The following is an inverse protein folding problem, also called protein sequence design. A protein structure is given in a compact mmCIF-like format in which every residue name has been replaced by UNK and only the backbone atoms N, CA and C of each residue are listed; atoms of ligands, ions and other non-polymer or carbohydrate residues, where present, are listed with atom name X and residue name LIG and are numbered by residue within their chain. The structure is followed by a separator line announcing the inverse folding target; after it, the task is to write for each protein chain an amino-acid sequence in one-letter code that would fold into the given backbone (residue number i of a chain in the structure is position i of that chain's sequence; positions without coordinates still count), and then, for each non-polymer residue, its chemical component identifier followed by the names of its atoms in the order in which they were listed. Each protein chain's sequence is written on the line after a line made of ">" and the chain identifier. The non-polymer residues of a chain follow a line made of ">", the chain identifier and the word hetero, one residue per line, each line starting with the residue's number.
data_IF_480357954459
#
_entry.id   IF_480357954459
#
_cell.length_a   1.000
_cell.length_b   1.000
_cell.length_c   1.000
_cell.angle_alpha   90.00
_cell.angle_beta   90.00
_cell.angle_gamma   90.00
#
_symmetry.space_group_name_H-M   'P 1'
#
loop_
_entity.id
_entity.type
_entity.pdbx_description
1 polymer ?
#
# COMPACT_ATOMS: atom_id res chain seq x y z
N UNK A 1 -12.68 44.35 -20.49
CA UNK A 1 -11.82 44.22 -19.60
C UNK A 1 -11.47 43.54 -18.11
N UNK A 2 -13.03 43.54 -17.74
CA UNK A 2 -12.65 43.08 -15.85
C UNK A 2 -12.57 41.38 -16.03
N UNK A 3 -13.80 41.07 -16.79
CA UNK A 3 -13.66 39.47 -16.62
C UNK A 3 -12.71 38.63 -17.02
N UNK A 4 -11.72 38.90 -17.84
CA UNK A 4 -10.44 38.21 -18.37
C UNK A 4 -9.85 37.97 -16.96
N UNK A 5 -9.53 39.16 -16.44
CA UNK A 5 -8.42 39.65 -14.95
C UNK A 5 -9.10 38.96 -13.77
N UNK A 6 -10.08 38.71 -13.89
CA UNK A 6 -11.07 38.03 -12.88
C UNK A 6 -10.54 36.27 -12.90
N UNK A 7 -10.96 35.38 -14.40
CA UNK A 7 -10.60 34.17 -14.67
C UNK A 7 -9.14 33.92 -14.65
N UNK A 8 -8.20 34.56 -14.85
CA UNK A 8 -6.77 34.18 -14.54
C UNK A 8 -6.44 33.70 -13.18
N UNK A 9 -6.83 34.74 -12.49
CA UNK A 9 -6.93 34.51 -10.29
C UNK A 9 -7.35 33.34 -9.99
N UNK A 10 -8.54 33.16 -10.84
CA UNK A 10 -9.25 32.07 -10.05
C UNK A 10 -8.22 30.54 -10.60
N UNK A 11 -8.07 30.48 -11.55
CA UNK A 11 -7.56 29.26 -12.42
C UNK A 11 -5.97 29.10 -11.63
N UNK A 12 -5.52 30.09 -11.44
CA UNK A 12 -4.08 30.46 -10.54
C UNK A 12 -4.08 29.75 -9.26
N UNK A 13 -5.44 30.26 -8.82
CA UNK A 13 -5.29 29.62 -7.35
C UNK A 13 -5.99 28.59 -7.14
N UNK A 14 -6.45 27.81 -7.84
CA UNK A 14 -7.15 26.31 -8.31
C UNK A 14 -5.71 25.20 -8.68
N UNK A 15 -5.00 26.11 -9.75
CA UNK A 15 -3.92 25.14 -9.75
C UNK A 15 -2.80 25.25 -8.78
N UNK A 16 -2.31 26.29 -7.81
CA UNK A 16 -1.83 26.62 -6.55
C UNK A 16 -2.71 25.69 -5.69
N UNK A 17 -3.31 25.17 -5.77
CA UNK A 17 -4.19 24.38 -4.40
C UNK A 17 -3.84 23.20 -4.65
N UNK A 18 -4.45 22.72 -6.35
CA UNK A 18 -3.95 21.36 -6.73
C UNK A 18 -1.90 20.86 -6.33
N UNK A 19 -1.41 21.68 -6.72
CA UNK A 19 0.24 21.42 -6.12
C UNK A 19 0.40 21.54 -4.42
N UNK A 20 -0.29 22.24 -3.89
CA UNK A 20 -0.28 22.02 -2.28
C UNK A 20 -0.75 21.03 -2.37
N UNK A 21 -1.88 20.08 -2.38
CA UNK A 21 -2.48 19.28 -1.81
C UNK A 21 -1.97 18.04 -2.44
N UNK A 22 -0.96 18.09 -3.75
CA UNK A 22 -0.18 17.09 -3.99
C UNK A 22 0.93 16.60 -3.30
N UNK A 23 1.55 17.84 -2.83
CA UNK A 23 2.38 17.63 -2.22
C UNK A 23 2.53 17.05 -0.54
N UNK A 24 1.45 17.90 -0.52
CA UNK A 24 0.96 17.39 1.18
C UNK A 24 0.59 15.74 0.59
N UNK A 25 0.17 15.37 -0.19
CA UNK A 25 -0.37 13.67 -0.40
C UNK A 25 1.03 12.99 -0.68
N UNK A 26 2.19 12.97 -1.29
CA UNK A 26 3.31 12.85 -1.59
C UNK A 26 3.69 12.73 -0.14
N UNK A 27 3.89 13.40 0.74
CA UNK A 27 4.60 13.79 2.19
C UNK A 27 3.41 12.51 2.97
N UNK A 28 2.01 12.69 3.37
CA UNK A 28 1.67 11.39 3.86
C UNK A 28 1.91 10.18 3.11
N UNK A 29 2.46 9.76 1.99
CA UNK A 29 2.27 8.58 1.28
C UNK A 29 4.15 8.21 1.67
N UNK A 30 5.00 9.25 1.93
CA UNK A 30 6.15 8.62 2.46
C UNK A 30 6.23 8.30 3.62
N UNK A 31 5.60 9.08 4.51
CA UNK A 31 5.21 8.79 6.35
C UNK A 31 5.00 7.27 6.48
N UNK A 32 4.35 6.79 5.45
CA UNK A 32 3.68 5.66 4.95
C UNK A 32 4.66 4.94 4.97
N UNK A 33 5.13 5.05 4.02
CA UNK A 33 6.38 4.13 3.66
C UNK A 33 7.44 3.90 4.51
N UNK A 34 7.98 5.04 5.12
CA UNK A 34 8.40 5.28 6.49
C UNK A 34 8.46 4.15 7.45
N UNK A 35 7.08 4.04 7.87
CA UNK A 35 6.39 3.04 9.03
C UNK A 35 6.80 1.60 7.82
N UNK A 36 6.30 1.63 6.94
CA UNK A 36 6.56 0.41 6.32
C UNK A 36 8.26 -0.45 6.72
N UNK A 37 9.06 0.28 6.28
CA UNK A 37 10.65 -0.14 6.78
C UNK A 37 10.40 -0.25 7.93
N UNK A 38 10.32 0.32 9.22
CA UNK A 38 10.05 0.28 10.54
C UNK A 38 9.40 -1.01 10.74
N UNK A 39 8.22 -1.61 10.37
CA UNK A 39 7.51 -3.00 10.45
C UNK A 39 7.96 -4.02 9.95
N UNK A 40 8.88 -4.07 8.72
CA UNK A 40 9.93 -4.99 8.04
C UNK A 40 11.11 -5.21 9.50
N UNK A 41 11.88 -3.97 9.78
CA UNK A 41 12.52 -4.33 10.54
C UNK A 41 12.44 -4.78 11.76
N UNK A 42 11.28 -4.43 12.88
CA UNK A 42 10.72 -4.75 13.67
C UNK A 42 10.29 -6.43 13.36
N UNK A 43 9.81 -6.92 12.45
CA UNK A 43 9.96 -8.37 12.14
C UNK A 43 10.89 -8.93 11.88
N UNK A 44 11.62 -8.22 10.93
CA UNK A 44 13.38 -9.62 11.06
C UNK A 44 14.07 -9.58 12.23
N UNK A 45 14.12 -8.08 13.09
CA UNK A 45 14.52 -8.38 14.73
C UNK A 45 14.20 -10.16 15.16
N UNK A 46 12.98 -9.81 14.76
CA UNK A 46 12.18 -11.58 15.29
C UNK A 46 12.88 -12.18 15.03
N UNK A 47 12.72 -12.70 13.47
CA UNK A 47 12.59 -13.95 12.47
C UNK A 47 14.20 -14.31 12.29
N UNK A 48 15.54 -13.17 12.79
CA UNK A 48 16.66 -13.14 12.95
C UNK A 48 17.38 -13.59 13.98
N UNK A 49 16.45 -13.96 15.14
CA UNK A 49 17.07 -13.80 16.60
C UNK A 49 16.81 -15.50 16.76
N UNK A 50 18.34 -16.18 17.39
CA UNK A 50 18.32 -17.77 17.24
C UNK A 50 17.49 -17.69 18.66
N UNK A 51 16.94 -16.83 19.47
CA UNK A 51 16.46 -17.51 20.99
C UNK A 51 15.49 -15.96 20.65
N UNK A 52 13.87 -16.90 21.34
CA UNK A 52 12.99 -15.33 21.75
C UNK A 52 13.09 -14.57 22.42
N UNK A 53 12.67 -13.00 21.83
CA UNK A 53 12.63 -12.40 22.17
C UNK A 53 12.37 -11.69 23.72
N UNK A 54 10.68 -12.28 23.50
CA UNK A 54 9.74 -12.25 24.34
C UNK A 54 10.24 -13.20 25.66
N UNK A 55 11.13 -14.71 25.34
CA UNK A 55 11.43 -15.67 25.77
C UNK A 55 10.54 -16.47 25.70
N UNK A 56 9.40 -16.35 24.59
CA UNK A 56 8.62 -17.41 24.17
C UNK A 56 8.87 -17.39 22.84
N UNK A 57 8.44 -18.70 21.60
CA UNK A 57 8.44 -18.36 20.44
C UNK A 57 7.06 -18.01 19.79
N UNK A 58 6.03 -18.60 20.07
CA UNK A 58 4.74 -18.36 19.95
C UNK A 58 4.09 -16.76 20.04
N UNK A 59 4.65 -15.78 21.24
CA UNK A 59 4.54 -14.55 21.06
C UNK A 59 5.40 -14.25 20.53
N UNK A 60 6.41 -13.85 19.89
CA UNK A 60 7.58 -13.72 18.80
C UNK A 60 6.79 -13.95 17.43
N UNK A 61 6.32 -14.86 17.04
CA UNK A 61 5.74 -15.28 16.10
C UNK A 61 4.42 -14.57 15.80
N UNK A 62 3.88 -13.76 17.26
CA UNK A 62 2.31 -12.96 16.83
C UNK A 62 3.28 -11.79 17.01
N UNK A 63 3.98 -11.39 17.46
CA UNK A 63 3.97 -10.15 17.32
C UNK A 63 4.82 -10.02 15.80
N UNK A 64 5.92 -10.55 15.02
CA UNK A 64 5.94 -10.48 13.59
C UNK A 64 4.52 -10.70 12.48
N UNK A 65 3.53 -11.35 12.66
CA UNK A 65 2.58 -11.38 12.25
C UNK A 65 1.62 -9.90 12.20
N UNK A 66 1.62 -9.58 13.61
CA UNK A 66 1.31 -8.15 13.66
C UNK A 66 1.63 -7.27 12.98
N UNK A 67 3.33 -7.08 12.78
CA UNK A 67 4.14 -6.14 11.89
C UNK A 67 3.32 -6.70 10.45
N UNK A 68 3.22 -7.72 10.06
CA UNK A 68 3.02 -8.23 8.36
C UNK A 68 1.56 -7.81 8.15
N UNK A 69 0.69 -7.88 9.16
CA UNK A 69 -0.60 -7.45 9.15
C UNK A 69 -0.57 -5.98 9.22
N UNK A 70 0.47 -5.32 9.63
CA UNK A 70 0.08 -3.35 9.53
C UNK A 70 1.08 -3.00 8.14
N UNK A 71 2.25 -3.79 7.62
CA UNK A 71 2.21 -3.62 6.46
C UNK A 71 1.14 -3.54 5.37
N UNK A 72 0.70 -4.87 5.56
CA UNK A 72 -0.74 -4.35 4.11
C UNK A 72 -1.53 -3.80 4.97
N UNK A 73 -1.74 -3.25 5.89
CA UNK A 73 -2.78 -1.94 6.15
C UNK A 73 -2.20 -0.77 5.52
N UNK A 74 -1.25 -0.51 5.92
CA UNK A 74 -0.36 0.61 5.31
C UNK A 74 -0.37 0.61 3.69
N UNK A 75 -0.11 -0.25 3.03
CA UNK A 75 -0.40 -0.46 1.93
C UNK A 75 -1.27 -0.23 1.15
N UNK A 76 -2.51 -0.56 1.75
CA UNK A 76 -4.40 -0.11 1.84
C UNK A 76 -4.55 1.41 1.82
N UNK A 77 -3.60 1.97 2.84
CA UNK A 77 -4.18 3.26 3.03
C UNK A 77 -3.16 4.44 2.11
N UNK A 78 -2.26 4.01 2.29
CA UNK A 78 -1.07 4.42 1.12
C UNK A 78 -1.88 4.56 -0.36
N UNK A 79 -2.42 3.57 -0.81
CA UNK A 79 -3.26 3.38 -1.80
C UNK A 79 -4.45 4.57 -1.82
N UNK A 80 -5.10 4.87 -0.65
CA UNK A 80 -6.06 5.70 -1.01
C UNK A 80 -5.64 6.84 -0.66
N UNK A 81 -3.81 7.34 -0.09
CA UNK A 81 -3.49 8.40 -0.22
C UNK A 81 -3.01 8.85 -1.41
N UNK A 82 -2.82 8.35 -2.19
CA UNK A 82 -3.01 8.80 -4.18
C UNK A 82 -4.07 8.54 -4.59
N UNK A 83 -4.88 8.10 -4.94
CA UNK A 83 -6.19 8.03 -5.47
C UNK A 83 -7.45 8.44 -4.54
N UNK A 84 -7.26 9.28 -3.22
CA UNK A 84 -8.36 9.91 -2.58
C UNK A 84 -9.87 10.37 -3.46
N UNK A 85 -9.37 11.29 -4.14
CA UNK A 85 -10.75 11.50 -5.00
C UNK A 85 -11.53 10.65 -5.74
N UNK A 86 -11.13 9.58 -6.43
CA UNK A 86 -11.60 8.42 -7.03
C UNK A 86 -12.41 7.52 -5.55
N UNK A 87 -11.59 7.12 -4.92
CA UNK A 87 -12.04 6.42 -3.95
C UNK A 87 -13.31 6.88 -2.70
N UNK A 88 -13.27 8.25 -2.63
CA UNK A 88 -14.56 8.96 -2.34
C UNK A 88 -15.98 8.96 -3.28
N UNK A 89 -14.92 9.21 -4.32
CA UNK A 89 -16.71 9.11 -5.20
C UNK A 89 -17.01 7.53 -5.11
N UNK A 90 -16.62 6.91 -5.65
CA UNK A 90 -16.68 5.21 -5.43
C UNK A 90 -17.33 4.96 -3.68
N UNK A 91 -17.44 5.94 -2.53
CA UNK A 91 -17.44 5.26 -1.52
C UNK A 91 -18.94 5.78 -1.47
N UNK A 92 -19.43 7.22 -1.93
CA UNK A 92 -20.65 7.94 -2.67
C UNK A 92 -21.62 7.02 -3.61
N UNK A 93 -20.69 6.64 -4.29
CA UNK A 93 -21.74 5.56 -5.31
C UNK A 93 -22.53 4.21 -4.64
N UNK A 94 -21.52 3.44 -3.29
CA UNK A 94 -21.57 2.45 -2.27
C UNK A 94 -23.31 3.11 -2.05
N UNK A 95 -23.06 4.49 -1.34
CA UNK A 95 -23.74 4.93 -0.12
C UNK A 95 -25.34 4.70 -1.16
N UNK A 96 -25.31 5.13 -2.28
CA UNK A 96 -26.37 5.49 -2.81
C UNK A 96 -27.34 3.95 -3.31
N UNK A 97 -26.68 2.83 -2.68
CA UNK A 97 -27.47 1.54 -2.89
C UNK A 97 -27.31 0.61 -1.92
N UNK A 98 -27.25 1.71 -1.30
CA UNK A 98 -27.16 0.90 0.67
C UNK A 98 -27.54 2.31 1.65
N UNK A 99 -28.73 2.01 2.02
CA UNK A 99 -29.28 3.63 3.21
C UNK A 99 -28.58 3.05 4.20
N UNK A 100 -28.13 2.04 4.64
CA UNK A 100 -27.27 2.02 5.78
C UNK A 100 -25.69 2.35 5.90
N UNK A 101 -25.39 2.66 4.31
CA UNK A 101 -23.84 3.27 4.42
C UNK A 101 -23.99 4.47 3.99
N UNK A 102 -23.65 5.40 4.97
CA UNK A 102 -23.38 6.90 4.82
C UNK A 102 -22.56 7.23 3.72
N UNK A 103 -21.74 6.79 3.17
CA UNK A 103 -20.34 6.89 2.34
C UNK A 103 -19.23 7.55 2.92
N UNK A 104 -19.23 7.59 3.97
CA UNK A 104 -17.92 8.43 4.85
C UNK A 104 -16.86 7.46 4.50
N UNK A 105 -16.12 7.77 3.75
CA UNK A 105 -14.93 7.08 3.44
C UNK A 105 -13.74 7.37 4.67
N UNK A 106 -13.81 8.13 5.27
CA UNK A 106 -12.82 8.61 6.67
C UNK A 106 -13.02 7.57 7.74
N UNK A 107 -14.16 6.88 7.76
CA UNK A 107 -14.45 5.63 8.84
C UNK A 107 -14.00 4.32 8.13
N UNK A 108 -13.84 4.39 7.08
CA UNK A 108 -12.63 2.86 6.55
C UNK A 108 -11.48 2.72 7.29
N UNK A 109 -11.86 1.83 7.88
CA UNK A 109 -10.06 0.87 8.83
C UNK A 109 -10.07 -0.25 8.18
N UNK A 110 -10.87 -1.18 7.99
CA UNK A 110 -10.64 -2.53 7.80
C UNK A 110 -10.08 -2.97 5.83
N UNK A 111 -8.67 -2.79 6.27
CA UNK A 111 -8.02 -3.17 5.02
C UNK A 111 -8.40 -3.98 3.80
N UNK A 112 -9.03 -5.34 4.33
CA UNK A 112 -9.02 -5.90 3.45
C UNK A 112 -10.60 -5.81 2.98
N UNK A 113 -11.14 -4.93 3.16
CA UNK A 113 -12.67 -4.70 2.86
C UNK A 113 -12.33 -2.59 2.44
N UNK A 114 -10.75 -2.30 2.51
CA UNK A 114 -10.34 -1.12 1.55
C UNK A 114 -9.74 -1.72 0.05
N UNK A 115 -9.33 -3.07 0.29
CA UNK A 115 -8.37 -3.53 -0.89
C UNK A 115 -9.53 -3.77 -1.65
N UNK A 116 -10.74 -4.51 -1.41
CA UNK A 116 -11.40 -5.01 -2.45
C UNK A 116 -12.47 -4.13 -3.00
N UNK A 117 -12.12 -2.46 -2.33
CA UNK A 117 -13.10 -1.17 -2.67
C UNK A 117 -12.03 -0.55 -4.00
N UNK A 118 -10.96 -0.61 -3.70
CA UNK A 118 -9.98 -0.01 -4.25
C UNK A 118 -10.07 -0.94 -5.64
N UNK A 119 -10.14 -2.13 -5.83
CA UNK A 119 -10.13 -2.94 -7.32
C UNK A 119 -10.77 -2.54 -7.85
N UNK A 120 -12.28 -1.37 -7.50
CA UNK A 120 -13.18 -1.09 -7.94
C UNK A 120 -13.33 0.03 -8.75
N UNK A 121 -12.25 0.79 -8.10
CA UNK A 121 -12.28 2.18 -8.15
C UNK A 121 -10.79 2.43 -9.26
N UNK A 122 -9.75 1.54 -9.75
CA UNK A 122 -8.51 1.62 -10.58
C UNK A 122 -8.24 0.14 -10.48
N UNK A 123 -7.66 -0.20 -11.56
CA UNK A 123 -7.35 -1.82 -11.02
C UNK A 123 -5.59 -1.41 -11.25
N UNK A 124 -4.55 -0.37 -11.44
CA UNK A 124 -2.90 -0.18 -11.30
C UNK A 124 -3.34 0.86 -9.90
N UNK A 125 -4.54 0.52 -8.41
CA UNK A 125 -4.25 1.48 -7.67
C UNK A 125 -2.88 0.65 -6.55
N UNK A 126 -2.02 -0.76 -6.33
CA UNK A 126 -1.63 -1.51 -5.56
C UNK A 126 -0.16 -0.69 -6.54
N UNK A 127 1.05 -0.66 -5.41
CA UNK A 127 2.19 -0.58 -5.62
C UNK A 127 2.26 -1.71 -6.56
N UNK A 128 3.16 -1.07 -7.69
CA UNK A 128 3.26 -2.57 -8.62
C UNK A 128 5.00 -2.36 -9.13
N UNK A 129 5.26 -3.17 -8.41
CA UNK A 129 7.15 -3.51 -8.20
C UNK A 129 7.75 -3.17 -9.41
N UNK A 130 8.59 -2.48 -9.42
CA UNK A 130 9.91 -1.80 -9.81
C UNK A 130 10.93 -2.45 -10.07
N UNK A 131 11.82 -2.37 -11.74
CA UNK A 131 12.76 -2.64 -11.35
C UNK A 131 13.58 -1.65 -11.96
N UNK A 132 14.93 -1.70 -12.07
CA UNK A 132 15.54 -0.54 -12.31
C UNK A 132 15.71 0.01 -13.88
N UNK A 133 15.72 1.40 -13.95
CA UNK A 133 15.45 2.08 -15.47
C UNK A 133 16.80 1.70 -16.29
N UNK A 134 16.15 1.16 -17.38
CA UNK A 134 16.79 0.71 -18.96
C UNK A 134 16.62 1.88 -19.64
N UNK A 135 17.66 2.64 -20.09
CA UNK A 135 17.76 3.30 -21.18
C UNK A 135 17.05 3.05 -22.31
N UNK A 136 16.12 3.56 -23.07
CA UNK A 136 15.35 3.69 -24.56
C UNK A 136 16.47 4.49 -25.58
N UNK A 137 16.12 4.02 -26.78
CA UNK A 137 16.51 4.40 -28.02
C UNK A 137 15.90 6.10 -28.21
N UNK A 138 15.35 6.56 -27.75
CA UNK A 138 14.34 7.21 -27.89
C UNK A 138 14.60 8.63 -26.82
N UNK A 139 15.55 8.40 -25.88
CA UNK A 139 16.01 8.92 -24.00
C UNK A 139 14.98 8.89 -23.57
N UNK A 140 14.01 7.76 -23.67
CA UNK A 140 13.12 7.68 -22.71
C UNK A 140 13.67 6.64 -21.83
N UNK A 141 12.89 6.06 -20.85
CA UNK A 141 13.36 5.03 -19.68
C UNK A 141 12.28 3.97 -19.71
N UNK A 142 12.53 2.89 -19.85
CA UNK A 142 11.39 1.57 -19.76
C UNK A 142 12.21 1.73 -18.23
N UNK A 143 10.54 1.03 -17.24
CA UNK A 143 10.85 0.45 -16.25
C UNK A 143 10.16 -1.20 -15.86
N UNK A 144 10.94 -1.97 -16.33
CA UNK A 144 10.67 -3.33 -15.89
C UNK A 144 9.72 -3.59 -14.41
N UNK A 145 9.39 -4.47 -15.05
CA UNK A 145 8.54 -4.95 -13.49
C UNK A 145 9.45 -5.62 -12.39
N UNK A 146 9.37 -5.60 -11.27
CA UNK A 146 10.74 -6.21 -10.63
C UNK A 146 10.33 -7.53 -10.32
N UNK A 147 11.16 -8.36 -9.46
CA UNK A 147 11.01 -9.77 -10.04
C UNK A 147 10.44 -10.40 -9.40
N UNK A 148 9.11 -9.94 -8.67
CA UNK A 148 7.67 -10.86 -7.81
C UNK A 148 6.90 -10.08 -9.38
N UNK A 149 6.67 -9.62 -9.90
CA UNK A 149 5.50 -9.47 -11.23
C UNK A 149 4.56 -8.69 -10.96
N UNK A 150 3.71 -8.58 -11.74
CA UNK A 150 2.47 -7.81 -11.14
C UNK A 150 1.93 -9.02 -9.75
N UNK A 151 1.95 -8.60 -8.57
CA UNK A 151 0.95 -9.05 -7.59
C UNK A 151 -0.39 -8.35 -7.46
N UNK A 152 -1.29 -8.98 -7.29
CA UNK A 152 -2.76 -8.77 -6.99
C UNK A 152 -3.51 -8.55 -5.83
N UNK A 153 -4.45 -7.27 -5.59
CA UNK A 153 -5.19 -7.20 -4.77
C UNK A 153 -5.43 -8.75 -3.81
N UNK A 154 -5.52 -9.95 -4.45
CA UNK A 154 -5.84 -11.01 -3.87
C UNK A 154 -4.58 -11.77 -2.84
N UNK A 155 -3.41 -11.74 -3.38
CA UNK A 155 -2.14 -12.27 -2.59
C UNK A 155 -2.13 -11.09 -1.21
N UNK A 156 -2.47 -9.52 -1.85
CA UNK A 156 -2.41 -8.69 -0.40
C UNK A 156 -3.26 -8.91 0.58
N UNK A 157 -4.79 -9.46 0.01
CA UNK A 157 -5.70 -10.08 0.92
C UNK A 157 -5.43 -11.20 1.37
N UNK A 158 -4.80 -12.04 1.21
CA UNK A 158 -4.37 -13.81 1.85
C UNK A 158 -3.30 -13.73 2.62
N UNK A 159 -2.11 -12.79 2.57
CA UNK A 159 -1.47 -12.09 3.20
C UNK A 159 -1.99 -11.53 4.53
N UNK A 160 -3.04 -10.61 4.33
CA UNK A 160 -4.05 -10.19 5.85
C UNK A 160 -5.06 -10.73 6.18
N UNK A 161 -5.29 -11.72 6.12
CA UNK A 161 -5.80 -13.28 6.83
C UNK A 161 -5.13 -14.11 7.05
N UNK A 162 -4.36 -14.52 6.59
CA UNK A 162 -2.99 -15.27 7.30
C UNK A 162 -2.57 -14.61 8.59
N UNK A 163 -1.93 -13.60 8.05
CA UNK A 163 -1.81 -12.56 9.58
C UNK A 163 -2.59 -12.77 10.97
N UNK A 164 -3.70 -12.39 10.14
CA UNK A 164 -5.07 -12.58 11.29
C UNK A 164 -5.78 -13.22 11.96
N UNK A 165 -5.08 -14.77 11.11
CA UNK A 165 -5.60 -16.36 11.61
C UNK A 165 -4.51 -16.30 12.64
N UNK A 166 -3.00 -16.23 12.96
CA UNK A 166 -2.22 -15.91 13.72
C UNK A 166 -2.72 -15.49 14.99
N UNK A 167 -3.08 -13.99 14.89
CA UNK A 167 -3.37 -12.94 15.75
C UNK A 167 -4.85 -13.82 16.47
N UNK A 168 -5.86 -14.39 16.07
CA UNK A 168 -7.00 -14.38 16.48
C UNK A 168 -6.91 -15.70 17.52
N UNK A 169 -7.24 -15.55 18.49
CA UNK A 169 -7.29 -16.94 19.31
C UNK A 169 -8.38 -18.03 18.84
N UNK A 170 -8.39 -19.25 19.40
CA UNK A 170 -9.00 -19.61 19.09
C UNK A 170 -10.17 -20.26 19.91
N UNK A 171 -11.23 -21.21 18.95
CA UNK A 171 -12.66 -21.36 19.71
C UNK A 171 -11.66 -22.78 20.61
N UNK A 172 -12.27 -22.57 21.96
CA UNK A 172 -11.34 -23.65 22.83
C UNK A 172 -11.87 -25.21 22.74
N UNK A 173 -13.33 -24.56 21.98
CA UNK A 173 -14.96 -26.26 21.97
C UNK A 173 -14.41 -26.82 20.61
N UNK A 174 -13.58 -26.55 19.74
CA UNK A 174 -12.78 -26.92 18.59
C UNK A 174 -12.15 -28.14 18.87
N UNK A 175 -12.74 -29.58 17.73
CA UNK A 175 -12.47 -30.69 18.08
C UNK A 175 -11.02 -30.97 18.00
N UNK A 176 -10.31 -29.97 16.84
CA UNK A 176 -8.55 -30.13 16.64
C UNK A 176 -8.33 -29.20 16.92
N UNK A 177 -8.56 -28.59 18.21
CA UNK A 177 -7.68 -27.45 18.78
C UNK A 177 -5.74 -27.49 18.72
N UNK A 178 -6.08 -28.68 19.22
CA UNK A 178 -4.44 -28.75 19.69
C UNK A 178 -3.21 -28.99 18.76
N UNK A 179 -4.22 -30.23 17.41
CA UNK A 179 -3.23 -30.22 16.10
C UNK A 179 -3.37 -28.75 15.52
N UNK A 180 -4.03 -28.16 15.28
CA UNK A 180 -4.02 -26.74 14.69
C UNK A 180 -2.97 -25.71 15.46
N UNK A 181 -2.87 -25.54 16.59
CA UNK A 181 -2.22 -24.94 17.44
C UNK A 181 -0.68 -25.47 17.20
N UNK A 182 -0.49 -26.67 16.98
CA UNK A 182 0.80 -27.37 16.82
C UNK A 182 1.26 -27.17 15.36
N UNK A 183 0.40 -26.54 14.61
CA UNK A 183 1.07 -26.85 13.33
C UNK A 183 1.20 -25.34 12.85
N UNK A 184 0.41 -24.48 13.71
CA UNK A 184 0.43 -23.21 13.37
C UNK A 184 2.08 -22.43 13.60
N UNK A 185 2.35 -23.05 15.17
CA UNK A 185 3.55 -23.23 15.25
C UNK A 185 4.75 -23.31 14.49
N UNK A 186 4.73 -24.64 14.05
CA UNK A 186 5.48 -25.10 12.77
C UNK A 186 5.78 -24.68 11.70
N UNK A 187 4.76 -23.92 11.16
CA UNK A 187 4.45 -23.05 9.83
C UNK A 187 4.68 -21.90 10.41
N UNK A 188 4.53 -21.14 11.11
CA UNK A 188 4.64 -19.92 11.33
C UNK A 188 5.46 -19.36 10.68
N UNK A 189 7.44 -19.52 11.00
CA UNK A 189 8.30 -18.95 10.72
C UNK A 189 8.74 -18.84 9.26
N UNK A 190 8.01 -20.03 8.91
CA UNK A 190 8.17 -20.01 7.09
C UNK A 190 7.01 -19.47 6.63
N UNK A 191 5.84 -19.57 6.96
CA UNK A 191 4.84 -18.53 6.49
C UNK A 191 5.33 -16.84 6.59
N UNK A 192 6.18 -16.42 7.53
CA UNK A 192 6.52 -15.07 7.94
C UNK A 192 7.58 -14.59 6.83
N UNK A 193 8.14 -15.49 6.74
CA UNK A 193 9.50 -15.32 5.85
C UNK A 193 8.74 -15.19 4.22
N UNK A 194 7.76 -15.85 3.88
CA UNK A 194 7.30 -15.84 2.13
C UNK A 194 6.66 -14.85 2.53
N UNK A 195 5.76 -14.60 3.45
CA UNK A 195 5.11 -13.34 3.38
C UNK A 195 5.67 -11.87 3.28
N UNK A 196 6.62 -11.99 4.36
CA UNK A 196 7.52 -10.76 4.31
C UNK A 196 8.64 -10.71 3.05
N UNK A 197 8.69 -11.81 2.55
CA UNK A 197 9.51 -11.53 0.82
C UNK A 197 9.14 -11.28 -0.13
N UNK A 198 7.77 -11.64 -0.18
CA UNK A 198 6.74 -11.38 -0.78
C UNK A 198 6.46 -9.70 -1.40
N UNK A 199 5.48 -9.35 0.13
CA UNK A 199 5.83 -7.99 0.35
C UNK A 199 6.86 -6.73 0.10
N UNK A 200 8.44 -7.41 0.50
CA UNK A 200 9.15 -6.42 -0.09
C UNK A 200 9.27 -6.28 -1.65
N UNK A 201 8.96 -7.61 -2.15
CA UNK A 201 9.25 -7.34 -3.33
C UNK A 201 8.21 -6.72 -3.97
N UNK A 202 7.07 -6.20 -3.15
CA UNK A 202 6.06 -5.46 -3.69
C UNK A 202 6.56 -3.72 -4.07
N UNK A 203 6.91 -3.71 -2.07
CA UNK A 203 7.25 -2.50 -2.12
C UNK A 203 8.09 -2.03 -1.58
N UNK A 204 9.21 -2.39 -2.03
CA UNK A 204 11.19 -2.13 -1.79
C UNK A 204 11.37 -0.78 -2.81
N UNK A 205 10.73 -1.31 -4.18
CA UNK A 205 10.76 -0.63 -5.75
C UNK A 205 9.94 -0.59 -6.16
N UNK A 206 9.13 0.26 -6.22
CA UNK A 206 7.41 0.53 -6.87
C UNK A 206 7.54 1.57 -7.38
N UNK A 207 6.46 1.32 -8.61
CA UNK A 207 5.49 2.44 -9.09
C UNK A 207 4.12 2.54 -8.47
N UNK A 208 3.92 3.56 -8.13
CA UNK A 208 2.59 4.20 -7.57
C UNK A 208 1.86 4.92 -8.60
N UNK A 209 0.67 4.44 -9.35
CA UNK A 209 -0.29 5.65 -9.97
C UNK A 209 -0.91 6.14 -9.28
N UNK A 210 -0.54 7.69 -9.02
CA UNK A 210 -1.92 7.96 -8.59
C UNK A 210 -2.55 9.10 -9.57
N UNK A 211 -4.04 8.72 -9.51
CA UNK A 211 -4.43 10.08 -10.75
C UNK A 211 -4.87 11.39 -9.76
N UNK A 212 -3.56 12.16 -9.74
CA UNK A 212 -4.06 13.27 -9.10
C UNK A 212 -5.45 14.22 -9.81
N UNK A 213 -6.28 14.99 -9.06
CA UNK A 213 -6.66 15.55 -9.21
C UNK A 213 -7.15 16.81 -10.13
N UNK A 214 -7.39 16.55 -11.37
CA UNK A 214 -6.85 17.46 -12.35
C UNK A 214 -5.97 16.44 -13.77
N UNK A 215 -5.16 15.17 -13.38
CA UNK A 215 -4.33 14.57 -14.24
C UNK A 215 -5.52 14.49 -15.13
N UNK A 216 -6.13 14.83 -16.00
CA UNK A 216 -7.10 14.70 -17.66
C UNK A 216 -6.80 13.79 -17.65
N UNK A 217 -7.11 12.64 -18.90
CA UNK A 217 -6.10 11.94 -20.03
C UNK A 217 -5.92 12.89 -21.01
N UNK A 218 -5.48 14.14 -20.28
CA UNK A 218 -4.63 14.76 -21.47
C UNK A 218 -3.70 14.39 -22.05
N UNK A 219 -3.88 14.22 -23.40
CA UNK A 219 -2.66 13.26 -24.07
C UNK A 219 -1.84 11.99 -24.20
N UNK A 220 -2.90 11.09 -23.54
CA UNK A 220 -2.28 9.72 -23.32
C UNK A 220 -0.84 9.33 -22.47
N UNK A 221 -0.83 10.24 -21.42
CA UNK A 221 0.13 10.26 -20.20
C UNK A 221 -0.60 10.06 -18.79
N UNK A 222 0.12 8.86 -17.82
CA UNK A 222 -0.38 9.12 -16.57
C UNK A 222 1.22 9.52 -15.83
N UNK A 223 0.38 10.29 -14.59
CA UNK A 223 1.91 10.39 -13.80
C UNK A 223 1.76 9.03 -12.98
N UNK A 224 3.43 9.24 -12.58
CA UNK A 224 3.48 7.89 -11.89
C UNK A 224 4.49 8.26 -10.94
N UNK A 225 4.40 8.11 -9.52
CA UNK A 225 4.82 7.89 -8.40
C UNK A 225 6.24 6.57 -8.48
N UNK A 226 7.76 7.26 -8.67
CA UNK A 226 8.52 5.69 -8.49
C UNK A 226 9.10 6.04 -7.04
N UNK A 227 8.96 4.70 -6.38
CA UNK A 227 9.38 4.93 -5.14
C UNK A 227 10.62 3.85 -4.30
N UNK A 228 11.37 4.45 -3.79
CA UNK A 228 12.74 3.69 -3.50
C UNK A 228 12.79 3.95 -2.18
N UNK A 229 12.58 2.67 -1.50
CA UNK A 229 12.64 2.72 -0.51
C UNK A 229 14.06 2.09 0.59
N UNK A 230 14.95 2.55 -0.19
CA UNK A 230 16.43 2.81 -0.10
C UNK A 230 16.79 1.77 1.14
N UNK A 231 18.04 1.78 1.14
CA UNK A 231 18.64 0.92 3.14
C UNK A 231 18.00 0.54 3.81
N UNK A 232 17.85 -0.06 4.47
CA UNK A 232 16.99 -1.26 5.31
C UNK A 232 16.98 -0.28 6.58
N UNK A 233 17.94 -0.11 6.76
CA UNK A 233 18.24 0.69 8.52
C UNK A 233 18.44 2.44 8.42
N UNK A 234 17.83 3.12 7.20
CA UNK A 234 17.67 4.26 7.13
C UNK A 234 16.44 4.45 7.31
N UNK A 235 15.52 5.80 7.96
CA UNK A 235 14.36 6.52 7.12
C UNK A 235 14.25 6.89 5.72
N UNK A 236 15.29 6.91 5.07
CA UNK A 236 15.25 7.28 3.69
C UNK A 236 14.02 6.78 3.05
N UNK A 237 13.35 7.71 2.68
CA UNK A 237 12.75 6.95 1.12
C UNK A 237 12.90 8.34 -0.06
N UNK A 238 12.92 7.91 -1.16
CA UNK A 238 12.84 8.26 -2.20
C UNK A 238 11.53 8.04 -2.84
N UNK A 239 11.30 9.57 -3.83
CA UNK A 239 10.07 9.36 -4.15
C UNK A 239 10.14 10.49 -5.31
N UNK A 240 10.34 10.02 -6.84
CA UNK A 240 10.68 10.59 -8.31
C UNK A 240 9.52 10.57 -9.31
N UNK A 241 8.55 11.45 -9.76
CA UNK A 241 7.52 12.16 -10.68
C UNK A 241 7.62 11.50 -11.77
N UNK A 242 7.46 10.41 -12.55
CA UNK A 242 7.82 10.36 -14.01
C UNK A 242 6.39 10.47 -14.88
N UNK A 243 6.22 10.79 -16.20
CA UNK A 243 5.29 10.67 -16.91
C UNK A 243 5.18 9.10 -17.55
N UNK A 244 3.92 8.51 -17.57
CA UNK A 244 3.89 7.51 -18.79
C UNK A 244 3.11 7.60 -19.10
N UNK A 245 3.65 7.00 -20.93
CA UNK A 245 2.78 6.97 -22.10
C UNK A 245 2.03 5.77 -22.40
N UNK A 246 0.68 6.10 -21.96
CA UNK A 246 -0.45 5.19 -22.20
C UNK A 246 -0.52 4.47 -23.09
#
# INVERSE_FOLDING_TARGET
>A
MGQAKARGTKQAREALAKEVASLVSGDKYRLQMIEVKRRFRAAARILNSDIPLSGDTDIDNECAFAQVRRIVELIAFSALIADRGHYEAQRLREAAKNDKDKGDYTADWKAGEILKRLKKVNTNFLPQSAGDPVAGPDNTKHIPYGAIGPKTHSDLITIYQTASRYLHTSNPFAADLEARALLKLKEARSVLQADLALLRGIIWKHNKFGLMPGSSKEAGKRFVWMVDLRDEESNEVEIYTALQDT
#
